data_IF_880514384122
#
_entry.id   IF_880514384122
#
_cell.length_a   1.000
_cell.length_b   1.000
_cell.length_c   1.000
_cell.angle_alpha   90.00
_cell.angle_beta   90.00
_cell.angle_gamma   90.00
#
_symmetry.space_group_name_H-M   'P 1'
#
loop_
_entity.id
_entity.type
_entity.pdbx_description
1 polymer ?
#
# COMPACT_ATOMS: atom_id res chain seq x y z
N UNK A 1 6.65 20.79 -17.79
CA UNK A 1 6.62 19.97 -17.15
C UNK A 1 7.35 20.41 -16.04
N UNK A 2 8.17 21.56 -15.94
CA UNK A 2 8.57 22.41 -14.78
C UNK A 2 7.42 23.63 -14.40
N UNK A 3 6.38 23.88 -14.77
CA UNK A 3 5.46 24.57 -14.29
C UNK A 3 4.51 23.69 -13.70
N UNK A 4 4.23 22.45 -14.47
CA UNK A 4 3.73 21.74 -12.89
C UNK A 4 4.22 20.97 -12.36
N UNK A 5 5.22 20.47 -11.99
CA UNK A 5 6.01 19.94 -10.78
C UNK A 5 6.08 21.24 -9.80
N UNK A 6 6.40 22.08 -10.35
CA UNK A 6 6.15 23.34 -9.29
C UNK A 6 4.82 23.63 -8.57
N UNK A 7 4.08 23.85 -9.56
CA UNK A 7 2.48 23.66 -8.89
C UNK A 7 2.27 22.59 -7.93
N UNK A 8 2.37 21.57 -8.45
CA UNK A 8 2.39 20.25 -7.41
C UNK A 8 3.09 20.12 -6.42
N UNK A 9 4.00 20.69 -6.20
CA UNK A 9 4.85 21.27 -5.10
C UNK A 9 4.24 21.96 -4.00
N UNK A 10 4.18 22.94 -4.44
CA UNK A 10 3.19 24.04 -3.72
C UNK A 10 1.88 23.49 -3.05
N UNK A 11 1.31 22.72 -3.69
CA UNK A 11 -0.04 21.96 -3.22
C UNK A 11 0.57 21.22 -2.09
N UNK A 12 1.91 20.22 -2.13
CA UNK A 12 2.35 19.28 -1.87
C UNK A 12 2.59 19.72 -0.12
N UNK A 13 2.96 21.03 -0.09
CA UNK A 13 3.39 22.00 0.91
C UNK A 13 2.22 23.14 1.74
N UNK A 14 1.12 23.15 1.21
CA UNK A 14 -0.19 24.02 1.13
C UNK A 14 -0.32 24.13 2.38
N UNK A 15 0.15 25.26 3.35
CA UNK A 15 -0.28 26.60 4.38
C UNK A 15 -1.20 27.33 4.32
N UNK A 16 -2.06 27.32 3.65
CA UNK A 16 -2.99 28.49 3.27
C UNK A 16 -4.33 28.10 4.44
N UNK A 17 -4.62 29.18 5.42
CA UNK A 17 -5.27 29.41 6.39
C UNK A 17 -6.85 29.17 6.11
N UNK A 18 -7.23 29.34 4.95
CA UNK A 18 -8.68 29.35 4.62
C UNK A 18 -9.08 28.16 4.44
N UNK A 19 -8.06 27.21 4.32
CA UNK A 19 -8.84 25.72 3.93
C UNK A 19 -8.97 24.37 5.29
N UNK A 20 -9.58 23.90 5.81
CA UNK A 20 -10.20 23.07 6.86
C UNK A 20 -8.47 22.71 6.71
N UNK A 21 -8.21 22.11 8.43
CA UNK A 21 -7.09 21.36 8.59
C UNK A 21 -7.04 19.79 8.31
N UNK A 22 -8.26 19.32 7.98
CA UNK A 22 -8.28 18.15 7.93
C UNK A 22 -8.24 17.64 6.09
N UNK A 23 -8.62 18.68 5.67
CA UNK A 23 -8.93 18.51 3.94
C UNK A 23 -7.15 19.22 3.55
N UNK A 24 -6.21 19.97 4.36
CA UNK A 24 -5.15 20.24 3.97
C UNK A 24 -4.22 19.12 4.40
N UNK A 25 -4.70 18.31 5.49
CA UNK A 25 -3.86 16.93 5.47
C UNK A 25 -4.05 15.79 4.55
N UNK A 26 -5.22 15.84 3.71
CA UNK A 26 -5.60 14.91 2.86
C UNK A 26 -4.92 15.26 1.91
N UNK A 27 -5.17 16.85 1.35
CA UNK A 27 -4.50 17.29 -0.21
C UNK A 27 -2.98 17.19 0.03
N UNK A 28 -1.92 17.61 1.39
CA UNK A 28 -0.85 17.15 1.38
C UNK A 28 -0.02 15.62 1.06
N UNK A 29 -1.02 15.00 1.70
CA UNK A 29 -0.64 13.23 1.03
C UNK A 29 -1.42 13.00 0.14
N UNK A 30 -1.81 13.20 -0.60
CA UNK A 30 -2.17 13.09 -1.70
C UNK A 30 -1.04 13.33 -3.26
N UNK A 31 -1.11 15.24 -2.97
CA UNK A 31 -0.06 15.94 -4.19
C UNK A 31 1.53 15.41 -3.58
N UNK A 32 1.69 14.91 -2.68
CA UNK A 32 3.08 14.01 -2.25
C UNK A 32 3.26 13.54 -2.62
N UNK A 33 2.01 12.29 -2.76
CA UNK A 33 2.00 10.74 -3.41
C UNK A 33 2.11 11.15 -5.24
N UNK A 34 1.27 11.95 -5.21
CA UNK A 34 1.22 12.40 -6.90
C UNK A 34 2.31 13.04 -7.45
N UNK A 35 3.20 13.91 -6.80
CA UNK A 35 4.48 14.59 -7.23
C UNK A 35 5.89 13.53 -7.46
N UNK A 36 5.67 12.01 -6.26
CA UNK A 36 6.45 11.29 -5.88
C UNK A 36 6.07 10.42 -7.48
N UNK A 37 5.66 10.37 -7.50
CA UNK A 37 5.09 9.89 -9.10
C UNK A 37 5.68 10.82 -10.75
N UNK A 38 5.31 11.83 -10.33
CA UNK A 38 5.56 12.69 -11.52
C UNK A 38 7.07 12.74 -11.92
N UNK A 39 7.85 13.10 -10.45
CA UNK A 39 9.29 12.95 -10.41
C UNK A 39 10.10 11.97 -10.47
N UNK A 40 9.81 10.59 -9.95
CA UNK A 40 10.23 9.58 -9.44
C UNK A 40 10.32 8.07 -10.18
N UNK A 41 9.08 8.51 -10.77
CA UNK A 41 8.14 7.46 -11.54
C UNK A 41 7.96 6.73 -10.82
N UNK A 42 7.68 6.67 -9.42
CA UNK A 42 7.44 5.83 -8.23
C UNK A 42 5.56 5.52 -7.82
N UNK A 43 5.73 4.74 -7.82
CA UNK A 43 4.01 4.15 -7.18
C UNK A 43 3.94 3.63 -6.05
N UNK A 44 3.80 3.51 -4.91
CA UNK A 44 3.30 3.07 -3.41
C UNK A 44 2.76 1.69 -3.71
N UNK A 45 3.32 0.65 -3.46
CA UNK A 45 2.77 -0.93 -4.06
C UNK A 45 1.55 -1.04 -2.89
N UNK A 46 0.86 -0.77 -3.25
CA UNK A 46 -0.57 -2.31 -2.39
C UNK A 46 -1.05 -3.31 -2.80
N UNK A 47 -1.37 -4.06 -1.51
CA UNK A 47 -1.43 -5.43 -1.79
C UNK A 47 -2.89 -5.39 -0.67
N UNK A 48 -4.38 -5.63 -1.78
CA UNK A 48 -5.43 -6.01 -1.92
C UNK A 48 -5.53 -7.76 -1.87
N UNK A 49 -5.78 -8.09 0.06
CA UNK A 49 -6.12 -9.71 -0.15
C UNK A 49 -7.63 -9.97 -0.37
N UNK A 50 -7.98 -11.08 -0.91
CA UNK A 50 -9.17 -11.88 -0.98
C UNK A 50 -9.60 -13.08 -0.90
N UNK A 51 -9.37 -13.45 0.49
CA UNK A 51 -9.36 -15.18 0.60
C UNK A 51 -8.25 -15.42 0.75
N UNK A 52 -7.81 -16.34 0.24
CA UNK A 52 -6.19 -17.13 -0.01
C UNK A 52 -5.16 -16.23 -0.98
N UNK A 53 -5.95 -15.54 -2.03
CA UNK A 53 -5.00 -14.78 -2.77
C UNK A 53 -5.01 -13.39 -2.36
N UNK A 54 -3.79 -12.81 -2.97
CA UNK A 54 -3.38 -11.78 -3.07
C UNK A 54 -3.12 -10.70 -4.24
N UNK A 55 -3.64 -9.57 -4.72
CA UNK A 55 -3.27 -8.67 -5.63
C UNK A 55 -2.54 -7.49 -5.48
N UNK A 56 -1.50 -7.52 -6.39
CA UNK A 56 -0.64 -6.56 -5.80
C UNK A 56 -0.53 -5.35 -6.73
N UNK A 57 -1.48 -4.30 -6.37
CA UNK A 57 -1.68 -2.72 -6.95
C UNK A 57 0.10 -2.49 -7.28
N UNK A 58 0.55 -2.59 -8.72
CA UNK A 58 2.06 -2.03 -8.90
C UNK A 58 2.14 -0.52 -9.97
N UNK A 59 0.61 0.01 -10.08
CA UNK A 59 0.38 1.06 -10.79
C UNK A 59 -0.78 1.93 -11.01
N UNK A 60 -0.20 2.98 -11.41
CA UNK A 60 -1.34 4.01 -11.07
C UNK A 60 -2.53 3.34 -12.08
N UNK A 61 -2.84 3.13 -13.46
CA UNK A 61 -3.51 2.30 -14.26
C UNK A 61 -4.08 1.12 -13.30
N UNK A 62 -3.58 -0.22 -12.78
CA UNK A 62 -4.11 -0.73 -12.11
C UNK A 62 -4.93 -0.33 -10.67
N UNK A 63 -4.72 0.82 -10.16
CA UNK A 63 -4.96 1.24 -9.02
C UNK A 63 -6.22 1.88 -9.35
N UNK A 64 -6.78 2.92 -10.24
CA UNK A 64 -7.66 3.90 -10.99
C UNK A 64 -8.87 2.41 -11.60
N UNK A 65 -8.47 1.56 -11.72
CA UNK A 65 -8.96 0.51 -12.69
C UNK A 65 -9.94 0.08 -11.09
N UNK A 66 -9.10 -0.78 -10.10
CA UNK A 66 -9.56 -1.07 -8.94
C UNK A 66 -10.38 -0.16 -8.27
N UNK A 67 -9.77 1.14 -8.03
CA UNK A 67 -11.22 1.86 -7.10
C UNK A 67 -12.40 1.94 -8.08
N UNK A 68 -12.29 2.55 -9.66
CA UNK A 68 -13.71 2.12 -10.11
C UNK A 68 -14.49 0.89 -10.26
N UNK A 69 -13.94 0.10 -9.78
CA UNK A 69 -14.84 -1.21 -9.81
C UNK A 69 -14.98 -1.59 -8.38
N UNK A 70 -14.05 -0.54 -7.34
CA UNK A 70 -14.62 -0.68 -6.09
C UNK A 70 -15.73 0.10 -5.65
N UNK A 71 -15.53 1.06 -6.53
CA UNK A 71 -17.02 2.17 -6.55
C UNK A 71 -18.29 1.65 -6.88
N UNK A 72 -18.03 0.90 -7.75
CA UNK A 72 -19.43 0.21 -8.50
C UNK A 72 -19.75 -0.99 -7.52
N UNK A 73 -19.01 -1.82 -6.94
CA UNK A 73 -19.23 -3.33 -6.94
C UNK A 73 -19.20 -2.98 -4.87
N UNK A 74 -18.61 -1.97 -4.36
CA UNK A 74 -18.49 -1.77 -3.06
C UNK A 74 -18.17 -2.84 -2.25
N UNK A 75 -18.93 -3.70 -1.22
CA UNK A 75 -18.71 -5.01 -0.61
C UNK A 75 -18.49 -5.85 -0.98
N UNK A 76 -19.25 -6.39 -3.11
CA UNK A 76 -19.51 -7.01 -3.52
C UNK A 76 -17.37 -7.36 -4.28
N UNK A 77 -16.78 -6.44 -4.45
CA UNK A 77 -15.21 -6.69 -5.05
C UNK A 77 -14.76 -7.69 -4.38
N UNK A 78 -14.60 -7.83 -3.48
CA UNK A 78 -13.99 -9.50 -2.71
C UNK A 78 -14.11 -10.17 -3.12
N UNK A 79 -15.85 -10.33 -3.56
CA UNK A 79 -16.55 -11.79 -4.18
C UNK A 79 -15.85 -12.19 -5.45
N UNK A 80 -15.94 -11.25 -5.90
CA UNK A 80 -15.67 -10.71 -7.76
C UNK A 80 -14.10 -10.94 -8.26
N UNK A 81 -13.40 -10.61 -7.28
CA UNK A 81 -11.78 -10.93 -7.45
C UNK A 81 -11.70 -12.57 -7.75
N UNK A 82 -12.45 -13.47 -6.40
CA UNK A 82 -12.13 -14.61 -6.35
C UNK A 82 -12.98 -15.76 -7.53
N UNK A 83 -14.12 -14.99 -8.28
CA UNK A 83 -15.28 -15.93 -9.10
C UNK A 83 -15.32 -15.27 -10.25
N UNK A 84 -15.12 -14.01 -10.55
CA UNK A 84 -15.59 -13.04 -11.67
C UNK A 84 -14.44 -13.32 -13.25
N UNK A 85 -14.72 -14.01 -13.81
CA UNK A 85 -13.64 -14.33 -14.69
C UNK A 85 -13.55 -13.19 -15.40
N UNK A 86 -13.84 -12.21 -15.77
CA UNK A 86 -14.10 -10.67 -16.63
C UNK A 86 -13.11 -10.00 -15.77
N UNK A 87 -13.41 -9.85 -14.47
CA UNK A 87 -12.53 -9.45 -13.77
C UNK A 87 -10.98 -9.77 -13.05
N UNK A 88 -10.99 -10.67 -13.08
CA UNK A 88 -9.66 -11.89 -13.01
C UNK A 88 -8.98 -11.63 -14.34
N UNK A 89 -9.49 -11.74 -15.61
CA UNK A 89 -9.33 -11.64 -16.77
C UNK A 89 -8.04 -9.78 -16.81
N UNK A 90 -9.21 -9.06 -16.40
CA UNK A 90 -8.54 -7.71 -16.32
C UNK A 90 -7.34 -7.27 -14.89
N UNK A 91 -7.51 -7.91 -13.91
CA UNK A 91 -6.26 -7.94 -12.89
C UNK A 91 -5.14 -9.10 -13.30
N UNK A 92 -5.51 -9.98 -14.32
CA UNK A 92 -4.42 -10.87 -14.32
C UNK A 92 -3.90 -11.86 -13.42
N UNK A 93 -4.83 -12.28 -12.68
CA UNK A 93 -5.28 -13.32 -11.64
C UNK A 93 -5.63 -14.71 -12.15
N UNK A 94 -5.39 -15.04 -13.48
CA UNK A 94 -5.96 -16.38 -13.59
C UNK A 94 -7.33 -16.98 -13.41
N UNK A 95 -7.18 -18.03 -13.79
CA UNK A 95 -8.70 -18.72 -13.35
C UNK A 95 -9.23 -18.70 -11.87
N UNK A 96 -10.22 -18.35 -12.04
CA UNK A 96 -10.86 -18.33 -10.57
C UNK A 96 -10.61 -19.90 -9.64
N UNK A 97 -9.64 -19.75 -8.15
CA UNK A 97 -9.42 -20.83 -7.76
C UNK A 97 -10.50 -21.29 -6.98
N UNK A 98 -11.44 -22.23 -6.70
CA UNK A 98 -12.57 -23.18 -6.61
C UNK A 98 -11.64 -24.28 -5.53
N UNK A 99 -11.72 -23.05 -4.13
CA UNK A 99 -10.64 -23.64 -2.89
C UNK A 99 -12.04 -24.70 -2.07
N UNK A 100 -12.30 -25.43 -2.01
CA UNK A 100 -13.25 -26.65 -0.74
C UNK A 100 -12.53 -25.53 0.25
N UNK A 101 -13.45 -25.92 1.52
CA UNK A 101 -13.29 -25.35 2.65
C UNK A 101 -12.22 -26.19 3.28
N UNK A 102 -12.22 -27.43 3.21
CA UNK A 102 -11.10 -28.39 3.88
C UNK A 102 -9.63 -27.94 3.48
N UNK A 103 -9.58 -27.48 1.76
CA UNK A 103 -7.95 -27.20 1.60
C UNK A 103 -7.57 -25.67 2.16
N UNK A 104 -8.84 -24.80 2.29
CA UNK A 104 -8.60 -23.69 2.88
C UNK A 104 -8.53 -23.41 4.57
N UNK A 105 -8.53 -25.10 5.13
CA UNK A 105 -8.65 -25.14 6.28
C UNK A 105 -6.81 -25.51 6.27
N UNK A 106 -6.22 -26.16 5.39
CA UNK A 106 -4.65 -26.70 5.17
C UNK A 106 -3.99 -25.69 5.02
N UNK A 107 -4.18 -24.73 4.54
CA UNK A 107 -3.79 -23.65 3.87
C UNK A 107 -3.09 -22.47 5.23
N UNK A 108 -3.68 -22.84 6.57
CA UNK A 108 -3.45 -21.96 7.09
C UNK A 108 -2.16 -22.52 8.10
N UNK A 109 -1.13 -21.25 7.99
CA UNK A 109 0.06 -21.12 8.76
C UNK A 109 -0.67 -21.34 10.38
N UNK A 110 0.19 -22.16 10.83
CA UNK A 110 0.05 -22.67 12.36
C UNK A 110 0.63 -21.61 13.07
N UNK A 111 -0.57 -21.48 14.12
CA UNK A 111 0.19 -20.08 15.20
C UNK A 111 1.51 -20.16 15.61
N UNK A 112 2.06 -21.34 15.39
CA UNK A 112 3.50 -21.72 16.03
C UNK A 112 4.55 -20.78 14.97
N UNK A 113 4.08 -21.46 13.25
CA UNK A 113 5.07 -20.93 12.47
C UNK A 113 4.86 -19.39 12.19
N UNK A 114 3.67 -19.19 12.81
CA UNK A 114 3.11 -17.36 12.27
C UNK A 114 3.78 -16.51 13.46
N UNK A 115 4.20 -17.38 14.66
CA UNK A 115 5.18 -16.65 15.84
C UNK A 115 6.18 -16.31 15.63
N UNK A 116 6.83 -18.02 15.13
CA UNK A 116 8.01 -17.70 14.43
C UNK A 116 8.62 -16.73 13.10
N UNK A 117 7.99 -16.69 12.19
CA UNK A 117 8.14 -15.84 11.53
C UNK A 117 8.06 -14.22 11.52
N UNK A 118 6.88 -13.90 12.69
CA UNK A 118 7.01 -12.28 13.12
C UNK A 118 8.03 -12.19 13.92
N UNK A 119 8.57 -13.39 14.93
CA UNK A 119 9.40 -13.04 15.80
C UNK A 119 10.56 -12.68 14.76
N UNK A 120 11.35 -13.20 13.83
CA UNK A 120 12.00 -13.17 12.79
C UNK A 120 12.16 -12.03 12.30
N UNK A 121 10.86 -11.94 11.37
CA UNK A 121 10.42 -10.02 11.15
C UNK A 121 10.85 -9.22 11.95
N UNK A 122 10.28 -9.47 13.30
CA UNK A 122 10.75 -8.11 14.20
C UNK A 122 12.33 -7.94 14.44
N UNK A 123 13.07 -9.26 14.78
CA UNK A 123 14.20 -8.94 15.46
C UNK A 123 14.90 -8.28 13.81
N UNK A 124 14.56 -8.45 12.71
CA UNK A 124 15.18 -8.34 11.73
C UNK A 124 14.96 -6.50 11.32
N UNK A 125 13.68 -6.08 11.75
CA UNK A 125 13.05 -4.64 11.46
C UNK A 125 14.34 -4.35 12.77
N UNK A 126 14.10 -4.48 14.32
CA UNK A 126 15.14 -4.44 15.41
C UNK A 126 16.72 -3.86 15.00
N UNK A 127 17.04 -4.78 14.22
CA UNK A 127 18.13 -4.59 14.20
C UNK A 127 18.62 -3.80 12.74
N UNK A 128 17.81 -4.27 11.72
CA UNK A 128 18.09 -2.86 10.58
C UNK A 128 18.16 -1.36 11.48
N UNK A 129 17.20 -1.31 12.03
CA UNK A 129 16.97 0.38 12.61
C UNK A 129 17.84 0.83 13.93
N UNK A 130 17.81 -0.06 14.11
CA UNK A 130 19.18 0.16 15.32
C UNK A 130 20.62 1.10 15.06
N UNK A 131 20.75 0.11 13.92
CA UNK A 131 21.77 1.27 12.96
C UNK A 131 21.53 2.51 12.84
N UNK A 132 20.37 2.90 12.60
CA UNK A 132 20.09 4.31 12.51
C UNK A 132 19.53 5.50 13.76
N UNK A 133 19.10 4.36 14.84
CA UNK A 133 18.55 5.03 15.89
C UNK A 133 19.04 6.11 16.68
N UNK A 134 20.98 5.74 16.25
CA UNK A 134 21.79 6.92 17.01
C UNK A 134 21.90 8.28 15.94
N UNK A 135 21.57 8.27 15.33
CA UNK A 135 21.71 9.59 14.30
C UNK A 135 21.24 10.80 15.30
N UNK A 136 20.57 10.85 16.12
CA UNK A 136 20.31 12.03 16.87
C UNK A 136 20.90 11.87 18.49
N UNK A 137 21.42 10.85 18.62
CA UNK A 137 21.96 10.80 20.23
C UNK A 137 23.04 12.03 20.29
N UNK A 138 22.38 13.00 21.31
CA UNK A 138 23.51 14.45 21.77
C UNK A 138 24.74 12.94 22.75
N UNK A 139 26.03 12.59 21.92
CA UNK A 139 27.20 11.69 22.09
C UNK A 139 27.90 13.18 22.21
N UNK A 140 27.76 13.47 23.89
CA UNK A 140 28.73 14.76 23.63
C UNK A 140 30.03 14.17 23.92
N UNK A 141 31.66 14.80 23.12
CA UNK A 141 32.60 14.11 22.72
C UNK A 141 33.12 14.65 24.44
N UNK A 142 33.23 13.43 25.27
CA UNK A 142 34.10 14.18 26.63
C UNK A 142 35.88 13.44 26.28
N UNK A 143 36.13 14.75 25.92
CA UNK A 143 38.04 14.29 26.27
C UNK A 143 38.29 14.16 27.59
#
# INVERSE_FOLDING_TARGET
MESLTQMLRALATDGNKHRAKVDKRKQRSVFRDILRAVEERDFPTETVKFGPERMYIDCWVKKHTYDTFKEVLGSGMQYHLQSNEFLRNVFELGPPVMLDAATLKTMKISRFERHLYNSAAFKARTKARSKCRDKRADVGEFF
#
